data_IF_821966516138
#
_entry.id   IF_821966516138
#
_cell.length_a   1.000
_cell.length_b   1.000
_cell.length_c   1.000
_cell.angle_alpha   90.00
_cell.angle_beta   90.00
_cell.angle_gamma   90.00
#
_symmetry.space_group_name_H-M   'P 1'
#
loop_
_entity.id
_entity.type
_entity.pdbx_description
1 polymer ?
#
# COMPACT_ATOMS: atom_id res chain seq x y z
N UNK A 1 -19.25 -57.50 -30.85
CA UNK A 1 -19.63 -56.90 -29.87
C UNK A 1 -18.02 -55.81 -29.04
N UNK A 2 -17.65 -57.28 -28.63
CA UNK A 2 -15.98 -57.07 -28.06
C UNK A 2 -15.47 -56.56 -28.15
N UNK A 3 -14.95 -56.56 -29.76
CA UNK A 3 -14.04 -56.01 -30.59
C UNK A 3 -14.37 -54.32 -30.98
N UNK A 4 -15.47 -53.95 -31.21
CA UNK A 4 -16.16 -52.54 -31.75
C UNK A 4 -16.38 -52.03 -30.13
N UNK A 5 -16.23 -52.33 -28.90
CA UNK A 5 -16.05 -51.33 -27.67
C UNK A 5 -14.83 -51.35 -27.21
N UNK A 6 -13.76 -52.52 -27.34
CA UNK A 6 -12.29 -52.08 -27.38
C UNK A 6 -12.03 -51.06 -27.89
N UNK A 7 -12.00 -50.82 -29.50
CA UNK A 7 -11.85 -49.69 -30.48
C UNK A 7 -12.51 -48.46 -30.02
N UNK A 8 -13.51 -48.66 -29.30
CA UNK A 8 -14.36 -47.04 -29.20
C UNK A 8 -13.43 -46.61 -27.99
N UNK A 9 -13.58 -47.46 -27.35
CA UNK A 9 -12.30 -46.87 -25.88
C UNK A 9 -11.01 -46.72 -26.05
N UNK A 10 -10.40 -47.42 -27.08
CA UNK A 10 -9.04 -47.00 -26.99
C UNK A 10 -9.04 -45.84 -27.95
N UNK A 11 -10.48 -45.26 -28.82
CA UNK A 11 -10.17 -43.64 -29.78
C UNK A 11 -10.78 -42.78 -28.61
N UNK A 12 -11.66 -43.08 -27.57
CA UNK A 12 -11.98 -42.55 -26.17
C UNK A 12 -10.81 -41.71 -25.20
N UNK A 13 -9.91 -42.82 -25.16
CA UNK A 13 -9.07 -42.69 -24.66
C UNK A 13 -7.40 -41.64 -25.04
N UNK A 14 -7.71 -42.47 -26.33
CA UNK A 14 -6.63 -41.03 -27.18
C UNK A 14 -6.70 -39.89 -27.53
N UNK A 15 -8.04 -39.80 -27.56
CA UNK A 15 -8.95 -38.26 -27.70
C UNK A 15 -8.44 -37.33 -26.38
N UNK A 16 -8.80 -38.13 -24.89
CA UNK A 16 -8.55 -37.35 -23.87
C UNK A 16 -7.50 -36.65 -24.05
N UNK A 17 -5.88 -37.56 -24.11
CA UNK A 17 -4.78 -37.77 -23.83
C UNK A 17 -4.14 -36.50 -25.01
N UNK A 18 -5.20 -35.84 -25.81
CA UNK A 18 -5.04 -34.88 -26.93
C UNK A 18 -5.55 -33.24 -26.24
N UNK A 19 -6.32 -33.95 -25.44
CA UNK A 19 -6.67 -32.23 -24.33
C UNK A 19 -5.52 -31.61 -23.63
N UNK A 20 -5.03 -30.36 -24.69
CA UNK A 20 -4.24 -29.52 -23.57
C UNK A 20 -5.14 -29.24 -22.62
N UNK A 21 -4.22 -30.24 -21.30
CA UNK A 21 -4.43 -29.94 -20.24
C UNK A 21 -4.66 -28.41 -19.27
N UNK A 22 -5.12 -27.86 -18.63
CA UNK A 22 -5.24 -26.57 -18.52
C UNK A 22 -3.90 -26.64 -17.30
N UNK A 23 -3.00 -26.36 -18.12
CA UNK A 23 -2.01 -26.28 -17.50
C UNK A 23 -1.75 -24.56 -16.74
N UNK A 24 -1.29 -24.25 -15.57
CA UNK A 24 -1.65 -23.02 -15.37
C UNK A 24 -0.24 -22.62 -15.62
N UNK A 25 -0.30 -21.26 -15.94
CA UNK A 25 0.85 -20.34 -17.04
C UNK A 25 1.95 -20.01 -16.26
N UNK A 26 2.93 -20.48 -17.09
CA UNK A 26 4.28 -19.89 -17.18
C UNK A 26 4.88 -18.57 -17.07
N UNK A 27 5.26 -18.14 -15.82
CA UNK A 27 5.36 -16.85 -15.89
C UNK A 27 6.20 -16.50 -16.77
N UNK A 28 6.06 -15.44 -18.01
CA UNK A 28 6.67 -14.16 -19.07
C UNK A 28 8.03 -13.86 -18.65
N UNK A 29 8.96 -13.72 -19.26
CA UNK A 29 9.68 -12.97 -19.22
C UNK A 29 9.69 -11.60 -19.31
N UNK A 30 10.53 -10.10 -18.72
CA UNK A 30 9.66 -8.88 -18.85
C UNK A 30 10.69 -8.58 -20.51
N UNK A 31 10.51 -7.65 -20.78
CA UNK A 31 10.21 -7.04 -22.24
C UNK A 31 11.86 -6.77 -21.84
N UNK A 32 11.90 -5.57 -20.57
CA UNK A 32 12.91 -4.95 -20.16
C UNK A 32 13.07 -4.92 -18.60
N UNK A 33 14.80 -4.60 -18.09
CA UNK A 33 14.88 -4.99 -17.05
C UNK A 33 15.83 -3.74 -16.22
N UNK A 34 15.82 -3.17 -15.86
CA UNK A 34 16.75 -2.69 -15.23
C UNK A 34 17.37 -2.74 -14.00
N UNK A 35 18.82 -2.48 -14.28
CA UNK A 35 19.58 -3.10 -12.61
C UNK A 35 19.19 -1.93 -11.27
N UNK A 36 18.99 -2.05 -10.76
CA UNK A 36 18.95 -0.99 -9.26
C UNK A 36 20.15 -0.09 -9.29
N UNK A 37 21.19 -0.30 -9.91
CA UNK A 37 22.52 1.03 -10.45
C UNK A 37 22.29 2.04 -11.42
N UNK A 38 21.39 1.40 -11.91
CA UNK A 38 20.86 1.86 -13.62
C UNK A 38 19.79 2.58 -13.40
N UNK A 39 18.74 2.43 -12.46
CA UNK A 39 17.61 3.26 -11.92
C UNK A 39 18.41 4.68 -11.27
N UNK A 40 17.84 5.99 -12.28
CA UNK A 40 18.10 7.12 -11.71
C UNK A 40 17.39 7.60 -10.34
N UNK A 41 18.81 8.34 -9.88
CA UNK A 41 18.60 8.72 -8.65
C UNK A 41 17.47 9.36 -8.41
N UNK A 42 16.40 8.88 -8.19
CA UNK A 42 14.60 9.03 -8.01
C UNK A 42 14.81 9.52 -6.69
N UNK A 43 13.91 10.83 -6.89
CA UNK A 43 13.58 11.58 -5.75
C UNK A 43 12.45 10.66 -4.44
N UNK A 44 13.39 10.87 -3.29
CA UNK A 44 12.78 10.03 -2.32
C UNK A 44 11.91 11.17 -1.07
N UNK A 45 10.88 10.88 -0.87
CA UNK A 45 10.59 10.93 0.53
C UNK A 45 10.57 9.77 1.46
N UNK A 46 11.16 10.37 2.72
CA UNK A 46 11.95 10.09 3.80
C UNK A 46 11.14 10.44 4.83
N UNK A 47 9.90 11.17 4.78
CA UNK A 47 9.27 12.21 6.02
C UNK A 47 10.23 13.46 6.25
N UNK A 48 11.02 13.48 5.82
CA UNK A 48 11.79 15.33 5.66
C UNK A 48 10.89 16.15 5.21
N UNK A 49 10.54 17.15 6.59
CA UNK A 49 9.80 19.18 6.40
C UNK A 49 10.87 20.12 5.89
N UNK A 50 10.06 21.19 5.93
CA UNK A 50 10.72 22.59 5.76
C UNK A 50 11.42 22.63 7.24
N UNK A 51 12.28 23.37 7.05
CA UNK A 51 13.18 23.66 8.46
C UNK A 51 14.15 22.99 8.93
N UNK A 52 14.37 21.66 8.16
CA UNK A 52 15.06 20.42 9.22
C UNK A 52 13.94 19.92 10.06
N UNK A 53 13.02 19.66 9.83
CA UNK A 53 11.81 19.15 10.50
C UNK A 53 11.91 18.00 10.07
N UNK A 54 11.88 16.87 10.65
CA UNK A 54 11.50 15.22 10.44
C UNK A 54 10.57 14.65 11.19
N UNK A 55 10.02 14.05 10.27
CA UNK A 55 8.78 12.95 10.63
C UNK A 55 9.19 11.88 10.98
N UNK A 56 8.71 10.90 12.07
CA UNK A 56 8.76 9.36 11.88
C UNK A 56 8.28 7.93 11.07
N UNK A 57 8.58 8.43 9.57
CA UNK A 57 8.05 7.88 8.36
C UNK A 57 8.35 6.65 8.82
N UNK A 58 7.70 5.26 9.95
CA UNK A 58 7.46 4.52 9.88
C UNK A 58 5.96 3.58 9.64
N UNK A 59 6.29 2.57 9.02
CA UNK A 59 5.21 1.73 9.07
C UNK A 59 4.41 2.11 7.99
N UNK A 60 4.38 2.64 6.69
CA UNK A 60 3.59 3.18 5.25
C UNK A 60 2.57 2.09 5.71
N UNK A 61 1.36 2.48 5.66
CA UNK A 61 0.12 1.92 5.14
C UNK A 61 -0.71 2.33 3.54
N UNK A 62 -0.74 3.58 3.24
CA UNK A 62 -0.90 3.61 2.20
C UNK A 62 -0.22 4.82 1.61
N UNK A 63 -0.63 4.78 0.32
CA UNK A 63 0.05 6.17 -0.02
C UNK A 63 -1.21 6.35 -1.44
N UNK A 64 -1.47 7.70 -1.00
CA UNK A 64 -2.98 8.40 -2.66
C UNK A 64 -2.72 9.06 -2.44
N UNK A 65 -3.75 10.09 -3.38
CA UNK A 65 -3.63 11.00 -4.14
C UNK A 65 -5.02 11.82 -3.80
N UNK A 66 -5.14 12.93 -2.82
CA UNK A 66 -6.67 14.10 -2.57
C UNK A 66 -6.51 15.21 -3.29
N UNK A 67 -7.26 15.42 -4.44
CA UNK A 67 -6.94 16.73 -5.35
C UNK A 67 -5.36 16.54 -6.33
N UNK A 68 -4.79 17.45 -5.79
CA UNK A 68 -3.39 17.34 -6.72
C UNK A 68 -2.45 16.64 -5.92
N UNK A 69 -2.76 16.88 -4.23
CA UNK A 69 -1.44 16.49 -3.30
C UNK A 69 -1.50 15.22 -3.38
N UNK A 70 -0.71 14.46 -2.77
CA UNK A 70 0.62 13.22 -2.34
C UNK A 70 0.05 13.27 -0.90
N UNK A 71 -0.76 12.09 -0.70
CA UNK A 71 -1.15 11.95 0.56
C UNK A 71 -0.35 10.54 1.28
N UNK A 72 0.88 10.49 2.22
CA UNK A 72 1.19 8.89 2.88
C UNK A 72 0.41 8.99 4.17
N UNK A 73 -0.11 8.14 4.72
CA UNK A 73 -0.23 7.41 5.86
C UNK A 73 0.35 6.36 6.40
N UNK A 74 0.54 6.57 7.39
CA UNK A 74 1.86 5.61 8.48
C UNK A 74 1.38 5.26 9.80
N UNK A 75 2.21 4.84 10.77
CA UNK A 75 2.28 5.19 11.83
C UNK A 75 2.30 6.79 12.56
N UNK A 76 1.13 6.42 13.40
CA UNK A 76 0.51 7.99 13.98
C UNK A 76 0.79 9.26 13.11
N UNK A 77 0.79 9.25 12.06
CA UNK A 77 0.82 10.21 11.53
C UNK A 77 0.31 10.16 9.62
N UNK A 78 -0.10 11.25 9.28
CA UNK A 78 -0.30 11.48 8.13
C UNK A 78 0.34 12.25 7.28
N UNK A 79 1.60 12.26 6.14
CA UNK A 79 2.00 13.61 5.15
C UNK A 79 1.74 14.08 4.12
N UNK A 80 1.57 15.00 4.05
CA UNK A 80 0.88 15.62 2.39
C UNK A 80 1.90 16.43 2.11
N UNK A 81 2.15 16.09 0.55
CA UNK A 81 3.04 17.15 -0.04
C UNK A 81 2.05 17.25 -1.71
N UNK A 82 2.96 18.25 -2.18
CA UNK A 82 2.38 18.58 -3.82
C UNK A 82 3.69 17.85 -4.81
N UNK A 83 3.34 16.84 -5.41
CA UNK A 83 4.01 16.35 -6.11
C UNK A 83 4.92 17.14 -7.61
N UNK A 84 4.48 18.11 -7.37
CA UNK A 84 5.42 19.59 -8.23
C UNK A 84 6.59 20.01 -7.16
N UNK A 85 6.30 19.83 -6.11
CA UNK A 85 7.21 20.91 -4.70
C UNK A 85 8.66 20.16 -5.02
N UNK A 86 9.23 19.46 -5.79
CA UNK A 86 10.66 18.50 -5.73
C UNK A 86 11.46 19.52 -6.62
N UNK A 87 12.85 19.81 -5.52
CA UNK A 87 13.54 20.59 -6.11
C UNK A 87 14.50 19.20 -5.91
N UNK A 88 15.14 19.48 -7.62
CA UNK A 88 16.36 18.78 -8.00
C UNK A 88 17.70 19.25 -7.42
N UNK A 89 17.93 20.54 -6.29
CA UNK A 89 19.12 20.48 -5.37
C UNK A 89 19.13 19.21 -4.92
N UNK A 90 18.13 18.91 -3.50
CA UNK A 90 18.05 18.03 -2.72
C UNK A 90 17.47 16.74 -3.17
N UNK A 91 17.07 16.33 -4.20
CA UNK A 91 16.89 15.31 -4.28
C UNK A 91 15.90 14.24 -3.34
N UNK A 92 15.59 15.33 -2.53
CA UNK A 92 14.29 14.54 -1.82
C UNK A 92 13.11 15.85 -1.30
N UNK A 93 12.29 15.04 -1.19
CA UNK A 93 10.56 15.59 -1.28
C UNK A 93 10.83 15.76 0.17
N UNK A 94 9.91 16.84 0.35
CA UNK A 94 9.17 17.44 1.75
C UNK A 94 7.91 17.43 1.95
N UNK A 95 7.34 16.89 3.07
CA UNK A 95 6.65 17.29 3.42
C UNK A 95 5.81 18.74 3.62
N UNK A 96 4.80 19.31 3.05
CA UNK A 96 3.82 20.79 3.19
C UNK A 96 3.31 20.77 4.48
N UNK A 97 2.52 19.52 5.16
CA UNK A 97 1.90 19.32 5.94
C UNK A 97 2.34 17.95 6.89
N UNK A 98 1.95 18.44 7.86
CA UNK A 98 1.59 16.75 8.90
C UNK A 98 0.85 16.58 9.89
N UNK A 99 -0.08 15.77 9.56
CA UNK A 99 -1.30 15.54 10.70
C UNK A 99 -0.32 14.16 11.50
N UNK A 100 -0.12 14.57 12.78
CA UNK A 100 0.17 13.78 14.09
C UNK A 100 -1.50 13.15 14.65
N UNK A 101 -1.52 11.91 14.73
CA UNK A 101 -2.35 11.34 15.46
C UNK A 101 -2.26 10.15 16.25
N UNK A 102 -1.71 10.46 17.46
CA UNK A 102 -1.32 9.21 18.38
C UNK A 102 -2.56 8.63 19.54
N UNK A 103 -2.43 7.09 19.71
CA UNK A 103 -3.84 6.89 20.29
C UNK A 103 -4.15 8.14 22.15
N UNK A 104 -4.87 7.92 22.14
CA UNK A 104 -4.87 8.78 23.43
C UNK A 104 -4.61 7.61 24.77
N UNK A 105 -3.44 7.78 25.82
CA UNK A 105 -3.51 7.46 26.91
C UNK A 105 -3.68 5.70 27.16
N UNK A 106 -3.54 5.23 26.09
CA UNK A 106 -4.30 3.85 26.02
C UNK A 106 -3.12 2.63 26.96
N UNK A 107 -3.05 3.17 28.19
CA UNK A 107 -2.37 2.36 29.10
C UNK A 107 -2.53 0.63 29.29
N UNK A 108 -3.56 0.35 29.09
CA UNK A 108 -4.19 -1.43 29.12
C UNK A 108 -4.26 -1.60 27.85
N UNK A 109 -3.64 -1.29 26.12
CA UNK A 109 -3.39 -1.51 25.11
C UNK A 109 -3.03 -2.98 25.04
N UNK A 110 -1.75 -3.27 25.50
CA UNK A 110 -1.04 -4.55 25.67
C UNK A 110 -2.84 -5.76 26.16
N UNK A 111 -3.57 -5.41 26.90
CA UNK A 111 -4.18 -6.13 26.74
C UNK A 111 -5.18 -7.00 25.65
N UNK A 112 -5.24 -5.74 24.52
CA UNK A 112 -6.29 -6.31 23.59
C UNK A 112 -5.63 -6.68 22.52
N UNK A 113 -3.71 -7.00 22.41
CA UNK A 113 -2.62 -7.10 21.47
C UNK A 113 -1.73 -7.88 21.72
N UNK A 114 -2.04 -8.83 21.27
CA UNK A 114 -0.39 -9.85 21.55
C UNK A 114 1.05 -8.91 21.61
N UNK A 115 0.85 -7.91 20.58
CA UNK A 115 2.00 -7.36 20.46
C UNK A 115 2.25 -5.77 20.81
N UNK A 116 2.98 -5.35 21.66
CA UNK A 116 3.34 -3.91 21.74
C UNK A 116 3.18 -2.96 20.95
N UNK A 117 3.68 -3.37 19.55
CA UNK A 117 3.83 -2.75 18.41
C UNK A 117 2.31 -2.25 17.91
N UNK A 118 1.24 -2.96 18.33
CA UNK A 118 -0.14 -2.97 17.97
C UNK A 118 -0.50 -1.64 18.66
N UNK A 119 -0.01 -1.49 19.98
CA UNK A 119 -0.55 -0.17 20.35
C UNK A 119 -0.17 1.12 20.02
N UNK A 120 -0.67 1.31 18.86
CA UNK A 120 -0.27 2.35 17.54
C UNK A 120 -1.32 2.94 16.90
N UNK A 121 -1.15 4.04 16.98
CA UNK A 121 -2.45 4.25 15.42
C UNK A 121 -2.03 3.78 14.11
N UNK A 122 -1.92 3.00 13.52
CA UNK A 122 -1.59 2.63 12.52
C UNK A 122 -2.42 3.35 11.28
N UNK A 123 -2.92 4.43 10.61
CA UNK A 123 -3.86 4.79 9.60
C UNK A 123 -3.73 3.75 8.66
N UNK A 124 -4.99 3.67 8.34
CA UNK A 124 -5.48 2.63 7.96
C UNK A 124 -6.12 3.11 6.51
N UNK A 125 -7.10 4.09 6.74
CA UNK A 125 -8.15 4.43 5.79
C UNK A 125 -7.97 5.97 5.41
N UNK A 126 -7.23 6.81 4.67
CA UNK A 126 -7.70 8.28 4.19
C UNK A 126 -8.24 8.37 2.54
N UNK A 127 -9.57 8.91 2.45
CA UNK A 127 -10.43 8.69 1.58
C UNK A 127 -10.97 10.22 1.43
N UNK A 128 -11.17 10.66 0.70
CA UNK A 128 -12.53 11.98 0.31
C UNK A 128 -13.93 11.42 0.95
N UNK A 129 -14.30 12.34 1.37
CA UNK A 129 -16.32 12.12 1.63
C UNK A 129 -17.22 13.50 1.00
N UNK A 130 -16.28 14.27 0.98
CA UNK A 130 -16.48 15.68 0.54
C UNK A 130 -15.45 16.40 -0.42
N UNK A 131 -15.73 17.24 -1.32
CA UNK A 131 -15.09 18.35 -1.98
C UNK A 131 -13.91 19.02 -0.61
N UNK A 132 -14.76 18.87 0.43
CA UNK A 132 -13.70 20.25 1.00
C UNK A 132 -13.36 19.11 2.60
N UNK A 133 -13.36 18.00 2.49
CA UNK A 133 -13.46 16.95 3.68
C UNK A 133 -13.05 15.54 3.20
N UNK A 134 -12.18 15.16 4.35
CA UNK A 134 -11.57 13.64 4.18
C UNK A 134 -11.93 12.79 5.55
N UNK A 135 -12.32 11.27 5.31
CA UNK A 135 -12.19 10.53 6.43
C UNK A 135 -11.24 9.93 6.40
N UNK A 136 -10.26 9.65 7.78
CA UNK A 136 -9.75 9.58 8.15
C UNK A 136 -9.58 8.37 9.39
N UNK A 137 -9.55 7.02 8.98
CA UNK A 137 -9.94 6.18 10.36
C UNK A 137 -8.14 5.23 10.05
N UNK A 138 -7.85 4.95 11.69
CA UNK A 138 -6.91 4.30 11.93
C UNK A 138 -7.14 3.59 13.06
N UNK A 139 -5.89 2.24 13.11
CA UNK A 139 -6.04 1.32 14.30
C UNK A 139 -6.04 1.50 15.79
N UNK A 140 -6.01 3.02 16.17
CA UNK A 140 -5.76 3.52 17.40
C UNK A 140 -5.55 2.52 18.90
N UNK A 141 -4.39 1.96 18.35
CA UNK A 141 -4.25 1.24 20.17
C UNK A 141 -4.98 -0.44 20.05
N UNK A 142 -5.67 -0.68 18.75
CA UNK A 142 -6.84 -1.58 18.92
C UNK A 142 -7.82 -1.45 19.49
N UNK A 143 -8.43 0.02 19.19
CA UNK A 143 -9.42 0.27 19.08
C UNK A 143 -10.05 1.21 17.92
N UNK A 144 -10.06 0.96 16.91
CA UNK A 144 -10.38 1.37 15.98
C UNK A 144 -11.34 2.38 15.90
N UNK A 145 -10.87 3.62 15.38
CA UNK A 145 -11.22 5.13 15.27
C UNK A 145 -11.44 5.97 14.46
N UNK A 146 -12.32 6.65 13.62
CA UNK A 146 -12.18 7.28 12.52
C UNK A 146 -12.68 8.93 13.37
N UNK A 147 -11.82 9.71 11.60
CA UNK A 147 -11.85 10.88 11.80
C UNK A 147 -12.31 12.12 10.75
N UNK A 148 -13.28 12.58 10.65
CA UNK A 148 -13.33 14.04 9.57
C UNK A 148 -12.15 15.13 9.79
N UNK A 149 -11.42 15.05 8.84
CA UNK A 149 -10.75 16.48 8.38
C UNK A 149 -11.21 17.29 7.69
N UNK A 150 -11.72 19.04 7.94
CA UNK A 150 -11.42 19.69 6.84
C UNK A 150 -10.43 19.74 5.86
N UNK A 151 -10.57 20.21 4.75
CA UNK A 151 -9.45 20.73 3.72
C UNK A 151 -9.77 22.08 3.23
N UNK A 152 -8.64 22.73 4.05
CA UNK A 152 -8.36 23.87 3.04
C UNK A 152 -7.78 24.03 1.76
#
# INVERSE_FOLDING_TARGET
MALLVTILTCLLLGLCLTLPGVAFPKDAEPNMSFDSKVVPHLPVFVGSGPGGTTGELTDVQQVTTIGKKVVISARNSIYVFDPQSFTTKNRRISFEQILRWYPQNDTNCYQRTTLLRNCQNYIRVVTPITPNAVLVCGTNSARPTCREYEID
#
